data_IF_053186388408
#
_entry.id   IF_053186388408
#
_cell.length_a   1.000
_cell.length_b   1.000
_cell.length_c   1.000
_cell.angle_alpha   90.00
_cell.angle_beta   90.00
_cell.angle_gamma   90.00
#
_symmetry.space_group_name_H-M   'P 1'
#
loop_
_entity.id
_entity.type
_entity.pdbx_description
1 polymer ?
#
# COMPACT_ATOMS: atom_id res chain seq x y z
N UNK A 1 -8.60 37.33 11.69
CA UNK A 1 -7.70 36.94 12.92
C UNK A 1 -7.55 35.63 12.27
N UNK A 2 -6.63 34.77 12.56
CA UNK A 2 -6.10 33.51 12.02
C UNK A 2 -4.88 33.12 13.72
N UNK A 3 -5.61 32.95 14.92
CA UNK A 3 -4.66 32.53 16.16
C UNK A 3 -5.37 30.99 16.92
N UNK A 4 -6.20 30.37 16.05
CA UNK A 4 -7.12 29.45 16.68
C UNK A 4 -6.58 28.34 16.63
N UNK A 5 -5.39 27.95 15.50
CA UNK A 5 -5.53 26.58 15.25
C UNK A 5 -4.47 26.12 16.45
N UNK A 6 -3.37 26.54 16.89
CA UNK A 6 -2.66 25.89 18.00
C UNK A 6 -3.35 25.65 19.02
N UNK A 7 -3.64 26.69 19.47
CA UNK A 7 -4.39 26.57 20.97
C UNK A 7 -5.59 25.37 20.74
N UNK A 8 -6.14 24.75 20.12
CA UNK A 8 -7.12 23.97 19.98
C UNK A 8 -6.53 22.54 19.64
N UNK A 9 -5.21 22.01 19.15
CA UNK A 9 -4.24 21.00 19.35
C UNK A 9 -4.05 19.88 20.34
N UNK A 10 -4.12 20.66 21.62
CA UNK A 10 -3.95 19.41 22.27
C UNK A 10 -5.36 19.36 22.79
N UNK A 11 -6.36 20.00 22.87
CA UNK A 11 -8.02 19.86 23.05
C UNK A 11 -8.46 18.08 22.01
N UNK A 12 -7.64 18.56 20.78
CA UNK A 12 -8.12 17.71 19.64
C UNK A 12 -7.46 16.55 19.89
N UNK A 13 -6.50 16.64 20.25
CA UNK A 13 -5.50 15.04 20.61
C UNK A 13 -6.09 14.40 21.81
N UNK A 14 -6.62 15.32 22.73
CA UNK A 14 -7.14 14.42 23.91
C UNK A 14 -8.67 13.81 23.36
N UNK A 15 -9.21 14.16 23.02
CA UNK A 15 -10.45 13.81 22.13
C UNK A 15 -10.51 12.89 21.52
N UNK A 16 -9.22 13.15 20.60
CA UNK A 16 -9.05 11.80 19.36
C UNK A 16 -8.35 11.08 20.14
N UNK A 17 -7.70 10.80 21.11
CA UNK A 17 -7.16 9.79 22.30
C UNK A 17 -8.61 9.20 22.56
N UNK A 18 -9.60 10.30 23.25
CA UNK A 18 -10.77 9.03 23.65
C UNK A 18 -11.55 8.65 23.21
N UNK A 19 -11.18 8.97 21.67
CA UNK A 19 -11.96 8.08 20.83
C UNK A 19 -11.67 6.94 20.03
N UNK A 20 -10.42 6.80 19.97
CA UNK A 20 -9.38 5.70 20.41
C UNK A 20 -9.19 4.49 21.30
N UNK A 21 -9.62 5.10 22.46
CA UNK A 21 -9.16 4.28 23.77
C UNK A 21 -9.10 2.86 23.56
N UNK A 22 -10.12 2.46 22.82
CA UNK A 22 -10.51 0.81 22.86
C UNK A 22 -9.40 0.61 21.36
N UNK A 23 -8.86 -1.22 21.94
CA UNK A 23 -8.18 -1.81 21.42
C UNK A 23 -8.86 -1.72 19.94
N UNK A 24 -7.95 -1.68 19.01
CA UNK A 24 -8.24 -1.56 17.33
C UNK A 24 -8.59 -0.40 16.94
N UNK A 25 -9.29 0.82 17.73
CA UNK A 25 -10.19 1.85 17.75
C UNK A 25 -9.08 2.47 16.61
N UNK A 26 -8.44 2.92 16.95
CA UNK A 26 -7.08 3.78 16.16
C UNK A 26 -6.78 3.10 14.79
N UNK A 27 -6.84 1.74 14.41
CA UNK A 27 -6.14 1.22 13.36
C UNK A 27 -8.06 0.81 12.62
N UNK A 28 -9.28 1.08 13.37
CA UNK A 28 -10.45 1.23 12.80
C UNK A 28 -10.84 2.68 12.15
N UNK A 29 -10.28 3.41 13.00
CA UNK A 29 -10.43 5.01 12.69
C UNK A 29 -9.71 5.70 11.55
N UNK A 30 -8.35 4.53 11.22
CA UNK A 30 -7.30 5.08 10.62
C UNK A 30 -7.67 4.55 8.83
N UNK A 31 -8.50 3.14 8.71
CA UNK A 31 -9.04 2.88 7.61
C UNK A 31 -10.10 3.60 7.38
N UNK A 32 -11.05 4.00 7.93
CA UNK A 32 -12.66 5.06 7.89
C UNK A 32 -11.96 6.29 7.23
N UNK A 33 -10.81 6.97 7.67
CA UNK A 33 -10.16 8.03 7.53
C UNK A 33 -9.19 8.25 6.11
N UNK A 34 -8.94 6.51 5.57
CA UNK A 34 -8.22 6.63 4.33
C UNK A 34 -6.65 6.58 4.29
N UNK A 35 -6.37 6.57 6.10
CA UNK A 35 -4.94 6.87 6.59
C UNK A 35 -4.26 5.55 6.92
N UNK A 36 -3.14 5.40 6.82
CA UNK A 36 -2.36 4.42 7.54
C UNK A 36 -2.62 4.18 9.25
N UNK A 37 -2.31 2.96 9.85
CA UNK A 37 -2.47 3.01 11.19
C UNK A 37 -1.53 3.45 11.69
N UNK A 38 -0.16 3.32 11.24
CA UNK A 38 0.98 3.86 11.88
C UNK A 38 0.96 5.74 11.81
N UNK A 39 0.21 6.16 10.74
CA UNK A 39 0.12 7.62 10.66
C UNK A 39 -0.95 8.18 11.79
N UNK A 40 -1.70 7.66 12.30
CA UNK A 40 -2.85 7.93 13.01
C UNK A 40 -1.91 7.82 14.58
N UNK A 41 -1.24 6.81 14.76
CA UNK A 41 -0.20 6.75 16.08
C UNK A 41 0.34 7.67 16.18
N UNK A 42 1.21 7.99 15.38
CA UNK A 42 2.23 9.11 15.31
C UNK A 42 1.41 10.88 16.19
N UNK A 43 0.13 10.75 15.20
CA UNK A 43 -1.05 12.15 15.57
C UNK A 43 -1.07 11.64 17.64
N UNK A 44 -1.61 10.97 17.42
CA UNK A 44 -2.35 10.48 19.20
C UNK A 44 -0.76 10.24 19.86
N UNK A 45 0.69 10.22 19.27
CA UNK A 45 1.55 10.19 20.23
C UNK A 45 2.46 11.75 20.45
N UNK A 46 1.59 12.90 19.33
CA UNK A 46 2.05 13.92 19.51
C UNK A 46 3.27 14.21 18.71
N UNK A 47 3.77 13.28 18.18
CA UNK A 47 4.89 13.07 16.68
C UNK A 47 4.42 14.01 15.78
N UNK A 48 3.41 14.18 15.13
CA UNK A 48 2.70 14.65 14.28
C UNK A 48 1.56 15.44 14.55
N UNK A 49 1.02 16.78 13.69
CA UNK A 49 0.35 17.43 13.97
C UNK A 49 -0.72 17.51 12.68
N UNK A 50 -1.99 18.06 12.93
CA UNK A 50 -2.75 17.54 12.01
C UNK A 50 -3.70 18.76 12.02
N UNK A 51 -4.17 19.22 11.24
CA UNK A 51 -5.27 20.34 10.69
C UNK A 51 -6.73 20.35 11.65
N UNK A 52 -7.23 21.38 11.34
CA UNK A 52 -8.55 21.28 11.40
C UNK A 52 -9.40 21.01 10.79
N UNK A 53 -9.20 20.79 9.30
CA UNK A 53 -9.46 20.03 8.11
C UNK A 53 -9.63 18.52 8.65
N UNK A 54 -8.55 18.21 9.16
CA UNK A 54 -8.50 16.18 9.66
C UNK A 54 -9.61 15.93 10.52
N UNK A 55 -9.92 17.30 11.58
CA UNK A 55 -10.76 17.12 12.74
C UNK A 55 -12.07 17.20 12.19
N UNK A 56 -12.48 18.21 11.36
CA UNK A 56 -13.46 18.00 10.74
C UNK A 56 -14.20 17.00 9.92
N UNK A 57 -13.01 15.97 9.38
CA UNK A 57 -13.14 14.51 8.61
C UNK A 57 -13.78 13.92 9.98
N UNK A 58 -13.08 13.73 10.75
CA UNK A 58 -13.14 12.43 11.86
C UNK A 58 -14.63 12.80 12.32
N UNK A 59 -15.02 14.23 12.82
CA UNK A 59 -16.40 14.69 13.11
C UNK A 59 -17.34 14.16 11.68
N UNK A 60 -17.33 14.24 10.55
CA UNK A 60 -18.51 13.77 9.57
C UNK A 60 -18.25 12.06 9.62
N UNK A 61 -17.10 11.64 9.35
CA UNK A 61 -16.71 10.39 9.64
C UNK A 61 -17.44 9.35 10.48
N UNK A 62 -16.98 9.74 12.01
CA UNK A 62 -17.61 9.06 12.58
C UNK A 62 -19.00 9.47 13.46
N UNK A 63 -19.73 10.76 13.01
CA UNK A 63 -20.70 11.14 12.98
C UNK A 63 -21.34 11.85 14.32
N UNK A 64 -19.91 12.62 14.82
CA UNK A 64 -19.98 13.43 15.92
C UNK A 64 -20.66 14.90 15.39
N UNK A 65 -21.15 15.19 16.23
CA UNK A 65 -21.96 16.56 16.37
C UNK A 65 -20.36 17.53 15.40
N UNK A 66 -21.00 19.03 14.67
CA UNK A 66 -20.16 19.51 14.31
C UNK A 66 -19.44 20.26 15.34
N UNK A 67 -18.27 20.38 15.49
CA UNK A 67 -17.24 21.21 16.63
C UNK A 67 -17.35 20.89 17.95
N UNK A 68 -18.20 18.91 18.17
CA UNK A 68 -17.63 18.56 19.17
C UNK A 68 -16.20 18.40 19.38
N UNK A 69 -15.35 18.61 18.66
CA UNK A 69 -13.84 18.01 18.91
C UNK A 69 -12.90 19.36 19.47
N UNK A 70 -13.80 20.72 19.15
CA UNK A 70 -13.13 21.61 19.79
C UNK A 70 -13.29 22.00 21.14
N UNK A 71 -13.98 21.29 22.22
CA UNK A 71 -14.01 21.12 23.74
C UNK A 71 -13.85 19.74 24.02
N UNK A 72 -13.44 19.96 25.44
CA UNK A 72 -12.79 18.92 26.23
C UNK A 72 -14.02 18.19 26.73
N UNK A 73 -13.91 16.59 26.12
CA UNK A 73 -14.77 15.49 26.76
C UNK A 73 -14.36 14.66 27.54
N UNK A 74 -15.16 14.06 28.12
CA UNK A 74 -14.92 12.32 29.24
C UNK A 74 -15.18 11.57 28.66
N UNK A 75 -15.06 10.06 28.58
CA UNK A 75 -15.83 9.17 28.34
C UNK A 75 -17.03 8.39 27.84
N UNK A 76 -18.21 9.47 28.82
CA UNK A 76 -19.30 8.95 28.77
C UNK A 76 -19.97 10.32 27.68
N UNK A 77 -19.35 11.18 27.35
CA UNK A 77 -19.77 12.35 26.27
C UNK A 77 -19.63 11.80 24.65
N UNK A 78 -18.58 10.68 24.89
CA UNK A 78 -18.77 10.18 23.09
C UNK A 78 -20.23 9.51 23.17
N UNK A 79 -20.76 10.06 21.80
CA UNK A 79 -22.66 9.22 21.60
C UNK A 79 -22.20 8.00 21.07
N UNK A 80 -23.21 7.64 21.13
CA UNK A 80 -23.32 6.23 21.02
C UNK A 80 -22.41 6.21 19.12
N UNK A 81 -23.71 6.56 18.51
CA UNK A 81 -23.34 6.68 16.99
C UNK A 81 -22.13 6.35 16.97
N UNK A 82 -21.36 7.48 17.58
CA UNK A 82 -19.75 7.55 16.59
C UNK A 82 -19.19 6.40 17.34
N UNK A 83 -19.31 5.77 18.76
CA UNK A 83 -18.52 4.18 18.98
C UNK A 83 -19.12 3.63 18.00
N UNK A 84 -20.39 3.47 17.98
CA UNK A 84 -20.74 2.21 16.89
C UNK A 84 -20.21 2.29 15.47
N UNK A 85 -20.06 3.50 15.12
CA UNK A 85 -19.48 3.66 13.83
C UNK A 85 -18.12 3.35 13.84
N UNK A 86 -17.10 3.54 14.78
CA UNK A 86 -15.97 3.20 15.08
C UNK A 86 -15.72 1.42 15.03
N UNK A 87 -16.55 0.70 15.76
CA UNK A 87 -16.20 -0.49 15.97
C UNK A 87 -16.97 -1.44 14.68
N UNK A 88 -17.45 -0.91 14.26
CA UNK A 88 -18.49 -1.80 13.24
C UNK A 88 -17.39 -1.18 11.71
N UNK A 89 -16.42 -0.15 12.19
CA UNK A 89 -15.42 0.80 10.65
C UNK A 89 -16.58 0.68 9.31
N UNK A 90 -17.88 1.57 9.70
CA UNK A 90 -18.99 1.90 9.37
C UNK A 90 -18.85 3.35 9.28
N UNK A 91 -18.23 4.14 8.28
CA UNK A 91 -17.92 5.55 8.18
C UNK A 91 -19.34 6.07 7.62
N UNK A 92 -19.96 7.44 8.59
CA UNK A 92 -21.19 8.26 8.28
C UNK A 92 -20.92 8.75 6.63
N UNK A 93 -19.64 9.22 6.72
CA UNK A 93 -19.27 10.38 5.38
C UNK A 93 -18.07 9.90 4.58
N UNK A 94 -17.82 10.15 3.55
CA UNK A 94 -16.63 10.18 3.00
C UNK A 94 -15.92 11.22 3.54
N UNK A 95 -14.45 10.99 3.61
CA UNK A 95 -13.27 11.44 3.72
C UNK A 95 -12.90 11.49 2.58
N UNK A 96 -12.51 13.34 2.39
CA UNK A 96 -12.37 13.90 0.84
C UNK A 96 -10.94 14.70 1.46
N UNK A 97 -10.77 14.71 2.83
CA UNK A 97 -9.70 15.76 3.01
C UNK A 97 -8.20 14.95 2.32
N UNK A 98 -7.11 16.07 2.15
CA UNK A 98 -5.53 14.99 2.17
C UNK A 98 -5.15 15.71 3.35
N UNK A 99 -4.86 14.79 4.42
CA UNK A 99 -4.02 15.16 5.71
C UNK A 99 -2.39 15.54 5.43
N UNK A 100 -2.53 16.53 3.85
CA UNK A 100 -1.45 17.34 4.50
C UNK A 100 -0.56 17.71 5.38
N UNK A 101 0.47 17.68 5.93
CA UNK A 101 1.22 18.22 7.34
C UNK A 101 0.59 19.92 6.73
N UNK A 102 0.91 20.31 8.12
CA UNK A 102 0.11 21.57 8.09
C UNK A 102 1.50 22.58 7.79
N UNK A 103 1.11 23.44 6.89
CA UNK A 103 2.28 24.04 5.80
C UNK A 103 2.60 25.20 7.10
N UNK A 104 4.38 25.04 8.11
CA UNK A 104 4.80 26.06 8.72
C UNK A 104 4.87 27.20 8.06
N UNK A 105 4.00 27.77 8.30
CA UNK A 105 4.36 29.63 8.33
C UNK A 105 5.66 29.93 8.62
N UNK A 106 6.28 30.57 7.46
CA UNK A 106 7.84 30.60 7.79
C UNK A 106 7.94 32.06 8.67
N UNK A 107 7.81 32.04 10.37
CA UNK A 107 8.29 32.85 11.31
C UNK A 107 9.36 34.27 10.82
N UNK A 108 9.50 34.16 9.95
CA UNK A 108 10.58 35.80 10.16
C UNK A 108 10.34 36.56 10.93
N UNK A 109 10.50 35.90 12.25
CA UNK A 109 11.30 37.18 13.51
C UNK A 109 12.73 36.53 13.85
N UNK A 110 13.59 37.82 13.96
CA UNK A 110 14.70 37.84 13.42
C UNK A 110 14.93 37.74 15.21
N UNK A 111 15.37 36.53 16.00
CA UNK A 111 15.85 36.67 17.13
C UNK A 111 17.06 37.17 17.53
N UNK A 112 17.10 37.89 18.18
CA UNK A 112 18.46 38.47 19.11
C UNK A 112 19.67 37.10 19.54
N UNK A 113 20.95 36.98 19.39
CA UNK A 113 21.32 35.95 19.87
C UNK A 113 21.88 35.64 21.19
N UNK A 114 21.11 34.47 21.62
CA UNK A 114 21.57 34.13 23.05
C UNK A 114 22.70 33.31 22.98
N UNK A 115 23.45 33.30 23.45
CA UNK A 115 24.99 31.98 23.66
C UNK A 115 24.17 30.81 23.57
N UNK A 116 25.14 30.01 23.07
CA UNK A 116 25.51 28.63 22.84
C UNK A 116 24.41 28.10 21.82
N UNK A 117 23.46 28.32 20.58
CA UNK A 117 23.05 27.83 19.28
C UNK A 117 24.07 27.13 18.59
N UNK A 118 23.26 25.78 18.77
CA UNK A 118 23.89 24.63 17.47
C UNK A 118 23.74 25.43 15.75
N UNK A 119 24.51 25.24 14.66
CA UNK A 119 24.10 26.51 13.88
C UNK A 119 23.18 25.95 13.32
N UNK A 120 22.56 27.13 13.03
CA UNK A 120 20.99 27.27 12.00
C UNK A 120 21.30 26.53 11.12
N UNK A 121 20.73 25.10 10.45
CA UNK A 121 20.85 24.44 9.42
C UNK A 121 20.64 25.09 8.20
N UNK A 122 21.66 25.10 7.66
CA UNK A 122 21.86 26.08 6.06
C UNK A 122 20.49 25.70 5.43
N UNK A 123 20.14 26.56 4.58
CA UNK A 123 19.04 25.47 3.56
C UNK A 123 19.69 25.10 2.32
N UNK A 124 21.07 25.33 2.33
CA UNK A 124 21.76 24.20 1.66
C UNK A 124 21.78 22.56 2.07
N UNK A 125 21.27 22.57 3.19
CA UNK A 125 21.52 21.29 3.86
C UNK A 125 20.06 20.66 3.92
N UNK A 126 19.09 21.23 3.81
CA UNK A 126 17.66 20.86 4.09
C UNK A 126 17.36 20.75 2.82
N UNK A 127 18.08 21.35 1.32
CA UNK A 127 17.80 20.81 -0.05
C UNK A 127 18.72 19.78 -0.20
N UNK A 128 19.97 19.63 0.49
CA UNK A 128 20.91 18.10 0.31
C UNK A 128 19.66 16.94 0.88
N UNK A 129 18.89 16.87 2.40
CA UNK A 129 18.54 16.13 2.62
C UNK A 129 17.56 15.84 1.47
N UNK A 130 16.48 16.94 1.32
CA UNK A 130 15.18 16.58 0.03
C UNK A 130 15.75 15.65 -0.48
N UNK A 131 16.55 16.15 -1.07
CA UNK A 131 17.72 15.17 -2.58
C UNK A 131 18.09 14.11 -2.14
N UNK A 132 18.48 13.86 -1.12
CA UNK A 132 18.66 12.41 -0.74
C UNK A 132 17.44 11.61 -0.35
N UNK A 133 16.58 11.74 0.60
CA UNK A 133 14.82 11.58 0.69
C UNK A 133 14.31 10.91 -0.61
N UNK A 134 14.47 11.80 -2.19
CA UNK A 134 13.97 11.57 -3.41
C UNK A 134 14.77 10.10 -3.91
N UNK A 135 16.02 10.50 -3.69
CA UNK A 135 16.85 9.04 -4.09
C UNK A 135 16.84 7.94 -3.36
N UNK A 136 16.51 8.29 -2.20
CA UNK A 136 16.21 6.90 -1.45
C UNK A 136 14.48 6.36 -1.80
N UNK A 137 13.47 7.22 -2.06
CA UNK A 137 12.42 6.89 -2.60
C UNK A 137 12.39 6.58 -3.41
N UNK A 138 13.60 7.01 -4.95
CA UNK A 138 13.70 6.49 -6.14
C UNK A 138 14.09 5.01 -5.75
N UNK A 139 15.11 4.66 -5.39
CA UNK A 139 15.81 3.33 -4.69
C UNK A 139 14.98 2.60 -4.19
N UNK A 140 13.77 2.26 -3.57
CA UNK A 140 12.92 1.84 -2.92
C UNK A 140 11.86 1.52 -3.81
N UNK A 141 11.34 2.21 -5.02
CA UNK A 141 10.70 1.78 -5.82
C UNK A 141 11.36 0.93 -6.85
N UNK A 142 12.34 1.38 -7.38
CA UNK A 142 12.94 0.46 -8.50
C UNK A 142 13.37 -1.21 -7.72
N UNK A 143 13.85 -1.16 -6.18
CA UNK A 143 13.63 -2.17 -5.54
C UNK A 143 12.48 -3.39 -5.42
N UNK A 144 11.52 -2.47 -5.57
CA UNK A 144 10.10 -3.28 -5.17
C UNK A 144 9.65 -3.08 -6.70
N UNK A 145 9.78 -3.03 -7.85
CA UNK A 145 9.46 -3.11 -9.45
C UNK A 145 10.66 -4.64 -9.29
N UNK A 146 11.78 -4.55 -9.45
CA UNK A 146 12.55 -5.35 -9.08
C UNK A 146 12.35 -6.90 -8.48
N UNK A 147 11.54 -6.71 -7.15
CA UNK A 147 10.88 -8.05 -6.43
C UNK A 147 9.84 -8.16 -7.69
N UNK A 148 9.00 -7.53 -8.03
CA UNK A 148 7.78 -7.87 -8.09
C UNK A 148 8.37 -8.72 -9.82
N UNK A 149 9.36 -8.06 -10.80
CA UNK A 149 9.75 -9.13 -11.60
C UNK A 149 10.21 -10.20 -11.34
N UNK A 150 11.12 -10.75 -10.24
CA UNK A 150 11.54 -11.77 -9.40
C UNK A 150 10.70 -12.90 -9.37
N UNK A 151 9.27 -12.31 -8.51
CA UNK A 151 8.06 -12.88 -8.18
C UNK A 151 7.19 -13.43 -9.23
N UNK A 152 7.16 -12.28 -10.45
CA UNK A 152 6.48 -12.83 -11.79
C UNK A 152 7.31 -14.38 -12.52
N UNK A 153 8.73 -13.56 -12.53
CA UNK A 153 9.67 -15.48 -12.83
C UNK A 153 9.32 -16.08 -12.15
N UNK A 154 9.59 -16.22 -10.44
CA UNK A 154 9.36 -17.60 -10.06
C UNK A 154 8.07 -17.94 -10.27
N UNK A 155 6.88 -17.68 -10.48
CA UNK A 155 5.79 -17.46 -10.56
C UNK A 155 5.51 -18.50 -12.28
N UNK A 156 6.47 -17.49 -13.36
CA UNK A 156 6.24 -18.45 -14.41
C UNK A 156 7.22 -19.63 -14.28
N UNK A 157 8.11 -20.00 -13.68
CA UNK A 157 8.71 -21.27 -13.27
C UNK A 157 8.70 -22.29 -12.71
N UNK A 158 7.74 -21.92 -11.80
CA UNK A 158 6.85 -22.64 -10.59
C UNK A 158 5.52 -23.58 -11.02
N UNK A 159 4.28 -22.43 -12.07
CA UNK A 159 3.21 -22.64 -12.94
C UNK A 159 3.78 -22.94 -14.39
N UNK A 160 4.41 -22.94 -15.39
CA UNK A 160 3.97 -23.37 -16.78
C UNK A 160 3.10 -22.17 -17.49
N UNK A 161 3.14 -21.72 -17.34
CA UNK A 161 2.11 -19.99 -17.93
C UNK A 161 0.72 -20.54 -18.83
N UNK A 162 1.09 -21.93 -19.32
CA UNK A 162 0.21 -22.75 -20.04
C UNK A 162 0.21 -23.94 -19.40
N UNK A 163 -0.78 -24.51 -18.90
CA UNK A 163 -0.75 -26.03 -18.39
C UNK A 163 -1.19 -27.00 -19.88
N UNK A 164 -0.19 -27.37 -20.75
CA UNK A 164 -0.24 -27.91 -21.71
C UNK A 164 -1.60 -29.46 -22.13
N UNK A 165 -1.65 -29.54 -20.93
CA UNK A 165 -2.69 -30.66 -20.56
C UNK A 165 -4.43 -30.47 -20.94
N UNK A 166 -4.00 -29.03 -19.83
CA UNK A 166 -5.37 -28.25 -19.88
C UNK A 166 -6.02 -27.33 -21.12
N UNK A 167 -5.05 -27.02 -21.90
CA UNK A 167 -5.42 -26.59 -23.19
C UNK A 167 -5.34 -27.46 -24.20
N UNK A 168 -4.30 -28.65 -24.52
CA UNK A 168 -4.87 -29.88 -25.25
C UNK A 168 -6.33 -30.44 -25.12
N UNK A 169 -7.02 -31.15 -23.68
CA UNK A 169 -7.94 -31.33 -23.72
C UNK A 169 -8.81 -30.35 -24.61
N UNK A 170 -8.69 -29.16 -23.98
CA UNK A 170 -10.31 -28.12 -24.18
C UNK A 170 -9.67 -28.30 -26.13
N UNK A 171 -8.68 -28.40 -26.86
CA UNK A 171 -8.75 -28.80 -28.64
C UNK A 171 -9.45 -29.94 -28.60
N UNK A 172 -9.05 -31.19 -28.21
CA UNK A 172 -9.65 -31.95 -28.07
C UNK A 172 -11.18 -32.19 -27.89
N UNK A 173 -11.66 -31.84 -27.26
CA UNK A 173 -12.71 -31.53 -26.86
C UNK A 173 -13.79 -30.68 -28.46
N UNK A 174 -13.19 -29.65 -28.35
CA UNK A 174 -13.50 -28.99 -29.91
C UNK A 174 -13.30 -29.83 -31.01
N UNK A 175 -12.40 -30.91 -31.01
CA UNK A 175 -12.49 -31.41 -32.56
C UNK A 175 -12.65 -32.60 -32.51
N UNK A 176 -13.34 -32.62 -31.44
CA UNK A 176 -14.66 -33.82 -31.15
C UNK A 176 -16.23 -33.12 -31.03
N UNK A 177 -16.00 -31.98 -31.00
CA UNK A 177 -17.10 -31.39 -30.91
C UNK A 177 -18.30 -31.59 -32.49
N UNK A 178 -17.35 -32.07 -33.47
CA UNK A 178 -18.13 -32.18 -35.03
C UNK A 178 -18.43 -31.10 -35.91
N UNK A 179 -18.75 -29.91 -35.39
CA UNK A 179 -19.29 -29.28 -35.97
C UNK A 179 -18.26 -27.99 -36.64
N UNK A 180 -17.04 -28.34 -36.98
CA UNK A 180 -15.75 -27.65 -37.86
C UNK A 180 -15.46 -28.14 -39.23
N UNK A 181 -15.45 -26.93 -39.72
CA UNK A 181 -15.17 -26.85 -41.23
C UNK A 181 -13.38 -27.99 -41.25
N UNK A 182 -13.55 -28.92 -42.20
CA UNK A 182 -12.58 -29.55 -42.45
C UNK A 182 -11.30 -29.10 -42.36
N UNK A 183 -10.90 -28.21 -42.70
CA UNK A 183 -9.29 -27.42 -43.42
C UNK A 183 -9.04 -27.09 -41.79
N UNK A 184 -10.40 -25.84 -40.67
CA UNK A 184 -9.93 -25.49 -39.29
C UNK A 184 -9.79 -26.54 -38.33
N UNK A 185 -10.22 -28.05 -38.78
CA UNK A 185 -9.88 -29.52 -38.00
C UNK A 185 -8.77 -29.91 -38.45
N UNK A 186 -8.28 -29.87 -39.80
CA UNK A 186 -6.77 -30.40 -39.93
C UNK A 186 -5.58 -29.57 -39.58
N UNK A 187 -5.89 -28.13 -39.64
CA UNK A 187 -4.62 -27.30 -39.03
C UNK A 187 -5.13 -27.17 -37.30
N UNK A 188 -5.65 -27.09 -36.66
CA UNK A 188 -6.07 -27.74 -35.79
C UNK A 188 -4.85 -28.89 -34.78
N UNK A 189 -5.70 -29.93 -35.70
CA UNK A 189 -4.56 -31.62 -35.56
C UNK A 189 -3.30 -31.51 -35.72
N UNK A 190 -2.81 -30.95 -36.73
CA UNK A 190 -1.29 -30.79 -37.45
C UNK A 190 -0.48 -29.80 -36.54
N UNK A 191 -1.26 -28.84 -35.97
CA UNK A 191 -0.47 -28.11 -34.48
C UNK A 191 -0.06 -28.38 -33.33
N UNK A 192 -1.17 -29.16 -33.40
CA UNK A 192 -1.00 -29.98 -31.91
C UNK A 192 -0.09 -31.54 -31.87
N UNK A 193 -0.12 -31.73 -32.93
CA UNK A 193 0.59 -32.99 -33.38
C UNK A 193 2.58 -32.27 -33.54
N UNK A 194 2.30 -31.07 -34.17
CA UNK A 194 4.04 -30.40 -34.72
C UNK A 194 4.27 -29.81 -32.51
N UNK A 195 3.59 -29.85 -31.72
CA UNK A 195 3.64 -29.03 -30.79
C UNK A 195 4.06 -30.55 -29.32
N UNK A 196 3.59 -31.71 -29.93
CA UNK A 196 4.12 -33.18 -29.14
C UNK A 196 5.23 -33.59 -29.73
N UNK A 197 5.54 -33.46 -30.79
CA UNK A 197 6.89 -33.45 -31.42
C UNK A 197 7.86 -32.66 -30.61
N UNK A 198 7.45 -31.91 -30.53
CA UNK A 198 8.80 -30.25 -29.91
C UNK A 198 8.72 -30.93 -29.06
N UNK A 199 7.98 -31.32 -27.92
CA UNK A 199 8.05 -31.43 -26.43
C UNK A 199 8.64 -32.57 -26.29
N UNK A 200 8.31 -34.02 -27.25
CA UNK A 200 9.04 -34.81 -27.35
C UNK A 200 10.71 -34.71 -27.15
N UNK A 201 11.00 -33.72 -28.57
CA UNK A 201 12.11 -33.44 -28.99
C UNK A 201 12.76 -32.81 -27.67
N UNK A 202 12.82 -31.85 -27.22
CA UNK A 202 13.08 -31.16 -25.66
C UNK A 202 13.20 -31.83 -24.96
N UNK A 203 12.41 -32.73 -24.13
CA UNK A 203 12.38 -34.16 -22.82
C UNK A 203 13.91 -34.71 -23.03
N UNK A 204 13.92 -35.18 -24.62
CA UNK A 204 15.32 -35.62 -25.17
C UNK A 204 16.37 -35.28 -24.98
N UNK A 205 16.18 -33.97 -25.16
CA UNK A 205 17.57 -32.75 -24.99
C UNK A 205 17.92 -32.70 -23.30
N UNK A 206 17.03 -32.88 -22.59
CA UNK A 206 16.88 -32.38 -21.12
C UNK A 206 17.52 -33.65 -20.63
N UNK A 207 17.05 -34.65 -21.03
CA UNK A 207 17.13 -36.21 -20.49
C UNK A 207 19.02 -36.07 -20.93
N UNK A 208 19.43 -35.83 -22.00
CA UNK A 208 20.86 -35.87 -22.74
C UNK A 208 21.79 -35.05 -21.70
N UNK A 209 20.71 -33.66 -21.33
CA UNK A 209 21.79 -32.62 -20.52
C UNK A 209 22.29 -33.27 -18.94
N UNK A 210 20.78 -33.58 -18.86
CA UNK A 210 20.81 -34.31 -17.22
C UNK A 210 21.94 -35.49 -17.27
N UNK A 211 22.00 -36.37 -18.04
CA UNK A 211 23.29 -37.35 -18.20
C UNK A 211 23.79 -37.27 -18.14
N UNK A 212 24.88 -36.32 -19.15
CA UNK A 212 26.10 -35.19 -19.06
C UNK A 212 26.40 -34.47 -17.95
N UNK A 213 25.40 -34.28 -17.48
CA UNK A 213 25.66 -33.47 -16.32
C UNK A 213 26.41 -34.36 -14.83
N UNK A 214 25.48 -35.49 -15.09
CA UNK A 214 25.83 -36.86 -13.74
C UNK A 214 27.12 -37.27 -14.17
N UNK A 215 27.44 -37.85 -15.56
CA UNK A 215 29.15 -37.76 -15.63
C UNK A 215 29.89 -36.90 -15.20
N UNK A 216 29.57 -35.53 -15.70
CA UNK A 216 30.88 -34.51 -15.04
C UNK A 216 30.93 -34.52 -13.73
N UNK A 217 29.75 -35.23 -12.45
CA UNK A 217 29.98 -35.25 -11.33
C UNK A 217 30.35 -36.15 -10.51
N UNK A 218 30.06 -37.33 -11.49
CA UNK A 218 30.81 -38.43 -10.81
C UNK A 218 32.60 -38.56 -11.09
N UNK A 219 32.66 -37.82 -12.24
CA UNK A 219 34.13 -37.49 -11.93
C UNK A 219 35.21 -36.42 -11.28
N UNK A 220 34.43 -36.06 -10.53
CA UNK A 220 35.22 -34.88 -9.54
C UNK A 220 35.49 -35.62 -8.28
#
# INVERSE_FOLDING_TARGET
MEYSDDSQLPIWRANLALLTREVGAATRLARMMTFSASYLKLMLAGQRDFSEEFVRGVEAVTGLPAGWMDAPHEGGDVPANAREAIDNEAPLARFRGTAHPVRKKSVLRPPEPIFGQQPQRRPEDDLQDAEQHRRQAYFRKVRDLAMQEVRRFERSLTHPPVEFASVRAKVEDVLSAGDLDDPVHADLAGRLEQIDKHRTMLLRHTARLHALLVQLGDDG
#
